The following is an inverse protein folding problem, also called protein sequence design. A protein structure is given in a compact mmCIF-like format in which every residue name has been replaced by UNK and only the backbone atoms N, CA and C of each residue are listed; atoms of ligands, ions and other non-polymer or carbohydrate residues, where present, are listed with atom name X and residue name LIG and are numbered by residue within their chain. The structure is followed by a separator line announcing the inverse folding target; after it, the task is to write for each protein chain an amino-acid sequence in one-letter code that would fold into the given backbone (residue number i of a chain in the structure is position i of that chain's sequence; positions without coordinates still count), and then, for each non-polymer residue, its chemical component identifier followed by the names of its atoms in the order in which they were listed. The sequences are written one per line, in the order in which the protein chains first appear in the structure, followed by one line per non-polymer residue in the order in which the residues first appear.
data_IF_710722677981
#
_entry.id   IF_710722677981
#
_cell.length_a   1.000
_cell.length_b   1.000
_cell.length_c   1.000
_cell.angle_alpha   90.00
_cell.angle_beta   90.00
_cell.angle_gamma   90.00
#
_symmetry.space_group_name_H-M   'P 1'
#
loop_
_entity.id
_entity.type
_entity.pdbx_description
1 polymer ?
#
# COMPACT_ATOMS: atom_id res chain seq x y z
N UNK A 1 22.59 12.31 -16.60
CA UNK A 1 22.37 11.32 -15.72
C UNK A 1 21.56 11.44 -14.42
N UNK A 2 21.05 12.72 -14.07
CA UNK A 2 20.89 12.90 -12.94
C UNK A 2 19.34 12.75 -12.37
N UNK A 3 18.63 13.56 -13.49
CA UNK A 3 16.88 13.49 -13.17
C UNK A 3 16.30 12.52 -13.07
N UNK A 4 16.39 11.76 -13.79
CA UNK A 4 15.62 10.77 -14.59
C UNK A 4 15.84 9.38 -13.35
N UNK A 5 17.23 9.20 -12.84
CA UNK A 5 17.45 8.08 -11.86
C UNK A 5 16.27 9.08 -10.31
N UNK A 6 16.28 10.35 -10.23
CA UNK A 6 15.80 10.95 -9.16
C UNK A 6 13.98 11.03 -9.20
N UNK A 7 13.76 11.09 -10.38
CA UNK A 7 11.94 11.18 -10.94
C UNK A 7 12.09 9.15 -10.37
N UNK A 8 12.30 8.50 -10.73
CA UNK A 8 12.43 6.90 -10.74
C UNK A 8 12.46 6.74 -9.02
N UNK A 9 13.23 7.31 -8.26
CA UNK A 9 13.51 7.04 -7.03
C UNK A 9 12.29 7.37 -5.95
N UNK A 10 11.57 8.67 -6.36
CA UNK A 10 10.49 9.33 -6.18
C UNK A 10 9.50 8.52 -6.21
N UNK A 11 8.85 7.95 -7.61
CA UNK A 11 8.04 6.97 -7.56
C UNK A 11 8.05 5.91 -6.84
N UNK A 12 9.13 5.03 -6.58
CA UNK A 12 9.32 4.14 -5.68
C UNK A 12 9.00 4.27 -4.20
N UNK A 13 9.66 5.96 -3.55
CA UNK A 13 9.32 6.21 -2.50
C UNK A 13 7.85 6.42 -2.20
N UNK A 14 7.89 7.07 -3.40
CA UNK A 14 5.91 6.98 -2.72
C UNK A 14 5.20 6.14 -3.25
N UNK A 15 5.07 5.35 -4.05
CA UNK A 15 4.82 3.97 -4.27
C UNK A 15 4.82 2.98 -2.83
N UNK A 16 6.14 2.42 -2.36
CA UNK A 16 6.58 2.06 -0.81
C UNK A 16 5.43 2.83 0.08
N UNK A 17 5.49 4.07 0.49
CA UNK A 17 4.65 5.27 1.20
C UNK A 17 3.43 4.40 1.49
N UNK A 18 2.63 4.17 -0.09
CA UNK A 18 1.22 3.74 0.07
C UNK A 18 1.46 2.69 0.16
N UNK A 19 2.23 1.71 -0.03
CA UNK A 19 2.40 0.67 -0.07
C UNK A 19 2.05 -0.37 1.29
N UNK A 20 2.92 0.68 2.13
CA UNK A 20 3.11 0.47 3.92
C UNK A 20 1.29 1.25 4.14
N UNK A 21 0.93 2.40 4.10
CA UNK A 21 -0.25 2.59 4.37
C UNK A 21 -1.29 1.77 4.58
N UNK A 22 -1.40 1.31 2.97
CA UNK A 22 -2.78 0.22 2.23
C UNK A 22 -2.22 -0.82 3.00
N UNK A 23 -0.91 -1.85 3.77
CA UNK A 23 -0.96 -3.21 3.84
C UNK A 23 -1.72 -3.15 5.12
N UNK A 24 -1.71 -2.57 6.37
CA UNK A 24 -2.52 -2.65 7.48
C UNK A 24 -4.29 -2.88 7.36
N UNK A 25 -4.88 -1.72 6.25
CA UNK A 25 -6.01 -1.91 6.63
C UNK A 25 -6.67 -3.20 5.08
N UNK A 26 -5.44 -3.53 4.57
CA UNK A 26 -5.67 -4.72 3.60
C UNK A 26 -5.51 -6.09 4.55
N UNK A 27 -4.58 -5.98 5.28
CA UNK A 27 -4.73 -7.13 6.17
C UNK A 27 -6.16 -7.15 7.11
N UNK A 28 -6.43 -6.26 7.66
CA UNK A 28 -7.60 -6.20 8.28
C UNK A 28 -8.82 -6.37 7.67
N UNK A 29 -8.81 -6.07 6.23
CA UNK A 29 -9.97 -6.37 5.85
C UNK A 29 -9.94 -7.71 5.29
N UNK A 30 -8.87 -8.30 4.85
CA UNK A 30 -8.47 -9.90 4.58
C UNK A 30 -8.98 -10.77 5.37
N UNK A 31 -8.17 -10.27 7.04
CA UNK A 31 -8.84 -11.46 7.83
C UNK A 31 -10.38 -10.98 7.87
N UNK A 32 -10.85 -9.85 7.99
CA UNK A 32 -12.48 -9.78 8.26
C UNK A 32 -13.68 -10.79 7.56
N UNK A 33 -13.07 -10.56 5.96
CA UNK A 33 -14.00 -11.12 4.87
C UNK A 33 -13.14 -12.84 4.83
N UNK A 34 -12.25 -12.82 5.14
CA UNK A 34 -11.75 -14.24 4.15
C UNK A 34 -11.11 -15.49 5.70
N UNK A 35 -11.05 -14.76 7.19
CA UNK A 35 -10.57 -15.26 8.18
C UNK A 35 -9.12 -15.88 8.23
N UNK A 36 -8.21 -15.44 7.01
CA UNK A 36 -6.92 -15.59 6.69
C UNK A 36 -6.52 -14.90 5.51
N UNK A 37 -5.05 -14.87 5.44
CA UNK A 37 -4.47 -14.24 3.98
C UNK A 37 -4.08 -15.06 3.58
N UNK A 38 -4.32 -15.29 2.39
CA UNK A 38 -4.11 -16.34 0.92
C UNK A 38 -2.68 -15.46 0.31
N UNK A 39 -1.67 -16.26 0.43
CA UNK A 39 -0.12 -16.12 -0.53
C UNK A 39 -0.42 -15.26 -2.02
N UNK A 40 -1.18 -16.06 -2.56
CA UNK A 40 -1.55 -15.81 -4.12
C UNK A 40 -2.44 -14.51 -4.30
N UNK A 41 -3.58 -14.85 -3.07
CA UNK A 41 -4.29 -13.23 -3.38
C UNK A 41 -3.51 -11.94 -3.05
N UNK A 42 -2.69 -11.94 -1.69
CA UNK A 42 -1.36 -10.66 -1.54
C UNK A 42 -0.63 -11.03 -2.78
N UNK A 43 -0.34 -11.80 -3.03
CA UNK A 43 0.96 -11.45 -4.56
C UNK A 43 -0.29 -10.73 -5.39
N UNK A 44 -1.53 -10.90 -5.94
CA UNK A 44 -1.80 -10.49 -6.71
C UNK A 44 -2.10 -8.96 -6.43
N UNK A 45 -2.37 -8.66 -5.18
CA UNK A 45 -3.01 -6.88 -4.25
C UNK A 45 -1.96 -6.31 -4.66
N UNK A 46 -0.19 -6.86 -4.34
CA UNK A 46 0.52 -6.57 -4.67
C UNK A 46 1.12 -6.27 -5.69
N UNK A 47 0.73 -7.15 -7.17
CA UNK A 47 0.94 -6.83 -8.57
C UNK A 47 0.32 -5.59 -9.01
N UNK A 48 -1.13 -5.72 -8.28
CA UNK A 48 -2.35 -4.46 -8.59
C UNK A 48 -1.86 -3.47 -8.35
N UNK A 49 -0.91 -3.18 -7.42
CA UNK A 49 -0.55 -1.76 -6.80
C UNK A 49 0.80 -1.58 -7.66
N UNK A 50 2.00 -2.48 -7.25
CA UNK A 50 3.45 -2.15 -8.45
C UNK A 50 2.70 -2.09 -9.75
N UNK A 51 1.12 -2.08 -10.19
CA UNK A 51 1.23 -2.21 -11.63
C UNK A 51 0.57 -0.93 -11.78
N UNK A 52 -0.41 -0.22 -10.70
CA UNK A 52 -1.09 1.15 -10.56
C UNK A 52 -0.18 2.09 -10.70
N UNK A 53 1.63 1.82 -9.79
CA UNK A 53 2.32 2.70 -9.92
C UNK A 53 3.02 3.15 -11.51
N UNK A 54 3.11 1.12 -11.87
CA UNK A 54 3.21 1.02 -13.16
C UNK A 54 3.65 2.18 -14.59
N UNK A 55 1.54 2.03 -14.18
CA UNK A 55 1.04 2.94 -15.30
C UNK A 55 1.72 4.69 -15.27
N UNK A 56 1.72 5.12 -14.19
CA UNK A 56 2.00 6.32 -13.94
C UNK A 56 3.34 6.78 -13.99
N UNK A 57 3.88 5.84 -13.85
CA UNK A 57 5.15 5.97 -14.16
C UNK A 57 6.06 6.10 -15.42
N UNK A 58 5.45 4.89 -16.41
CA UNK A 58 5.49 4.88 -17.89
C UNK A 58 5.17 5.48 -18.53
N UNK A 59 3.68 6.22 -17.99
CA UNK A 59 2.97 7.23 -19.07
C UNK A 59 3.47 8.85 -18.80
N UNK A 60 4.35 9.11 -17.76
CA UNK A 60 4.68 10.78 -17.15
C UNK A 60 5.86 10.30 -17.03
N UNK A 61 6.60 9.29 -16.88
CA UNK A 61 8.49 9.69 -17.56
C UNK A 61 8.94 9.67 -18.24
N UNK A 62 10.17 9.79 -18.35
CA UNK A 62 10.63 11.30 -18.01
C UNK A 62 9.80 12.57 -18.11
N UNK A 63 9.88 12.87 -16.95
CA UNK A 63 9.65 14.77 -17.18
C UNK A 63 10.87 15.15 -18.13
N UNK A 64 10.03 16.32 -18.84
CA UNK A 64 10.95 17.27 -19.95
C UNK A 64 11.69 18.04 -19.12
N UNK A 65 12.77 18.41 -19.39
CA UNK A 65 13.65 19.79 -19.49
C UNK A 65 12.92 20.78 -19.35
N UNK A 66 12.19 21.96 -18.49
CA UNK A 66 11.61 23.01 -18.55
C UNK A 66 12.28 23.95 -19.53
N UNK A 67 13.21 23.99 -19.67
CA UNK A 67 13.86 25.02 -20.85
C UNK A 67 14.33 24.25 -22.18
N UNK A 68 13.43 23.61 -22.17
CA UNK A 68 14.03 22.38 -23.66
C UNK A 68 12.63 21.79 -23.92
N UNK A 69 11.61 22.14 -23.76
CA UNK A 69 10.10 22.11 -23.73
C UNK A 69 9.63 21.72 -24.99
N UNK A 70 8.89 21.29 -25.82
CA UNK A 70 8.10 21.68 -27.23
C UNK A 70 6.87 21.14 -26.50
N UNK A 71 5.94 22.19 -27.22
CA UNK A 71 4.58 22.17 -27.06
C UNK A 71 4.44 21.62 -28.27
N UNK A 72 2.95 20.13 -27.59
CA UNK A 72 2.57 19.30 -28.91
C UNK A 72 0.58 19.39 -28.40
N UNK A 73 0.15 19.77 -29.48
CA UNK A 73 -1.02 19.49 -29.50
C UNK A 73 -2.26 17.78 -29.42
N UNK A 74 -3.29 18.43 -29.86
CA UNK A 74 -4.24 17.10 -29.63
C UNK A 74 -4.52 16.16 -31.00
N UNK A 75 -4.18 14.85 -31.13
CA UNK A 75 -5.17 13.90 -31.87
C UNK A 75 -6.46 13.09 -31.46
N UNK A 76 -7.20 14.32 -32.34
CA UNK A 76 -8.71 13.83 -31.95
C UNK A 76 -9.34 12.51 -33.00
N UNK A 77 -8.91 12.37 -33.90
CA UNK A 77 -9.40 11.50 -34.98
C UNK A 77 -9.15 9.87 -34.46
N UNK A 78 -10.38 9.53 -34.55
CA UNK A 78 -10.64 8.22 -33.69
C UNK A 78 -10.08 7.00 -34.96
N UNK A 79 -10.17 7.71 -36.15
CA UNK A 79 -9.98 6.86 -37.34
C UNK A 79 -8.01 6.30 -37.32
N UNK A 80 -7.26 7.47 -36.40
CA UNK A 80 -5.82 7.31 -36.41
C UNK A 80 -5.28 6.02 -36.21
N UNK A 81 -5.97 5.28 -35.40
CA UNK A 81 -5.58 3.94 -34.93
C UNK A 81 -5.54 3.28 -36.23
N UNK A 82 -6.77 3.17 -36.92
CA UNK A 82 -7.50 2.11 -37.97
C UNK A 82 -5.83 2.65 -39.43
N UNK A 83 -6.09 3.46 -39.38
CA UNK A 83 -4.61 4.41 -40.57
C UNK A 83 -3.16 4.02 -40.15
N UNK A 84 -3.19 3.88 -38.85
CA UNK A 84 -2.08 3.45 -38.63
C UNK A 84 -1.59 1.81 -38.78
N UNK A 85 -2.26 1.43 -38.44
CA UNK A 85 -2.32 0.08 -38.69
C UNK A 85 -1.93 -0.10 -40.19
N UNK A 86 -2.65 0.16 -41.03
CA UNK A 86 -3.15 -0.04 -42.45
C UNK A 86 -1.46 0.47 -43.09
N UNK A 87 -1.07 1.91 -42.58
CA UNK A 87 0.18 1.95 -42.67
C UNK A 87 1.00 1.14 -42.66
N UNK A 88 1.12 0.84 -41.46
CA UNK A 88 1.99 -0.29 -40.66
C UNK A 88 2.10 -1.64 -41.59
N UNK A 89 1.18 -2.38 -41.72
CA UNK A 89 0.94 -3.41 -43.07
C UNK A 89 1.17 -3.13 -44.23
N UNK A 90 0.97 -1.86 -44.54
CA UNK A 90 1.47 -1.63 -45.97
C UNK A 90 2.92 -0.88 -46.45
N UNK A 91 3.72 -0.78 -45.18
CA UNK A 91 5.27 -0.12 -45.30
C UNK A 91 6.13 -1.36 -45.41
N UNK A 92 7.06 -1.20 -46.29
CA UNK A 92 8.14 -2.23 -46.52
C UNK A 92 8.76 -3.02 -44.98
N UNK A 93 9.10 -3.66 -44.75
CA UNK A 93 9.56 -4.60 -44.05
C UNK A 93 8.48 -5.56 -43.26
N UNK A 94 9.00 -5.70 -42.08
CA UNK A 94 8.02 -6.23 -41.00
C UNK A 94 7.62 -5.30 -40.07
N UNK A 95 6.17 -5.39 -39.87
CA UNK A 95 5.29 -4.49 -39.81
C UNK A 95 5.18 -5.04 -37.81
N UNK A 96 5.92 -5.60 -37.50
CA UNK A 96 6.14 -6.38 -36.20
C UNK A 96 7.31 -5.31 -35.72
N UNK A 97 8.13 -4.23 -36.82
CA UNK A 97 8.82 -3.40 -35.81
C UNK A 97 8.67 -2.05 -35.95
N UNK A 98 7.81 -1.95 -36.36
CA UNK A 98 6.86 -0.39 -36.89
C UNK A 98 6.47 0.22 -35.28
N UNK A 99 7.22 1.35 -35.33
CA UNK A 99 6.41 2.28 -33.90
C UNK A 99 5.14 2.81 -33.68
N UNK A 100 4.58 2.81 -34.94
CA UNK A 100 3.48 2.70 -34.83
C UNK A 100 2.68 1.59 -34.44
N UNK A 101 2.87 0.79 -34.99
CA UNK A 101 2.11 -0.76 -34.52
C UNK A 101 2.17 -1.34 -33.00
N UNK A 102 3.93 -1.23 -32.73
CA UNK A 102 4.11 -1.68 -31.69
C UNK A 102 3.70 -0.44 -30.23
N UNK A 103 3.64 0.80 -30.77
CA UNK A 103 2.53 1.65 -29.53
C UNK A 103 1.06 0.75 -29.44
N UNK A 104 0.13 0.63 -30.63
CA UNK A 104 -0.95 0.64 -30.06
C UNK A 104 -1.15 -0.80 -29.52
N UNK A 105 -0.53 -1.60 -29.78
CA UNK A 105 -0.18 -2.89 -29.25
C UNK A 105 0.21 -3.02 -27.09
N UNK A 106 1.28 -1.73 -27.43
CA UNK A 106 1.71 -1.68 -25.88
C UNK A 106 0.92 -1.38 -25.04
N UNK A 107 -0.06 -0.52 -25.66
CA UNK A 107 -0.64 0.28 -24.67
C UNK A 107 -2.16 -0.74 -24.56
N UNK A 108 -2.45 -1.26 -25.45
CA UNK A 108 -3.99 -2.78 -25.22
C UNK A 108 -2.81 -3.37 -24.05
N UNK A 109 -0.98 -3.99 -24.28
CA UNK A 109 -1.07 -4.61 -22.91
C UNK A 109 -0.43 -4.07 -21.72
N UNK A 110 -0.56 -2.93 -21.76
CA UNK A 110 -0.29 -2.33 -20.41
C UNK A 110 -1.77 -2.10 -19.98
N UNK A 111 -2.83 -2.46 -20.55
CA UNK A 111 -3.99 -1.86 -19.79
C UNK A 111 -4.66 -3.25 -19.86
N UNK A 112 -4.44 -4.41 -20.29
CA UNK A 112 -4.82 -5.91 -19.96
C UNK A 112 -4.31 -6.38 -18.26
N UNK A 113 -4.12 -6.11 -17.54
CA UNK A 113 -3.94 -6.11 -16.03
C UNK A 113 -4.97 -5.73 -15.19
N UNK A 114 -5.02 -4.40 -15.82
CA UNK A 114 -6.32 -3.60 -15.05
C UNK A 114 -7.75 -4.17 -15.16
N UNK A 115 -7.82 -4.81 -16.74
CA UNK A 115 -9.17 -5.47 -16.96
C UNK A 115 -9.05 -6.85 -15.81
N UNK A 116 -7.76 -7.74 -15.65
CA UNK A 116 -8.03 -8.94 -15.16
C UNK A 116 -8.05 -8.78 -13.36
N UNK A 117 -7.35 -7.42 -13.09
CA UNK A 117 -7.51 -7.13 -11.15
C UNK A 117 -8.59 -6.70 -11.11
N UNK A 118 -9.21 -5.80 -11.90
CA UNK A 118 -10.98 -5.52 -11.43
C UNK A 118 -12.06 -7.03 -11.38
N UNK A 119 -12.05 -7.70 -12.57
CA UNK A 119 -11.75 -8.88 -12.39
C UNK A 119 -12.03 -9.73 -11.22
N UNK A 120 -10.77 -10.21 -11.42
CA UNK A 120 -9.98 -11.26 -10.27
C UNK A 120 -10.21 -10.44 -8.25
N UNK A 121 -9.94 -9.54 -8.53
CA UNK A 121 -10.00 -9.05 -7.41
C UNK A 121 -11.33 -8.10 -7.06
N UNK A 122 -11.27 -7.13 -7.52
CA UNK A 122 -12.47 -6.91 -7.36
C UNK A 122 -14.00 -7.15 -8.08
N UNK A 123 -13.97 -8.55 -8.16
CA UNK A 123 -15.44 -9.37 -8.77
C UNK A 123 -15.93 -8.17 -10.23
N UNK A 124 -15.66 -7.88 -10.68
CA UNK A 124 -16.19 -6.50 -11.57
C UNK A 124 -16.41 -6.83 -12.95
N UNK A 125 -17.15 -6.90 -13.57
CA UNK A 125 -17.29 -7.29 -14.81
C UNK A 125 -17.27 -6.61 -15.93
N UNK A 126 -17.41 -6.55 -17.18
CA UNK A 126 -17.10 -5.87 -18.31
C UNK A 126 -17.60 -4.34 -18.45
N UNK A 127 -18.31 -4.31 -17.87
CA UNK A 127 -18.93 -2.53 -18.14
C UNK A 127 -18.16 -1.87 -17.39
N UNK A 128 -17.85 -2.29 -15.77
CA UNK A 128 -16.65 -2.03 -15.07
C UNK A 128 -15.06 -1.74 -15.68
N UNK A 129 -14.60 -2.67 -16.25
CA UNK A 129 -13.18 -2.47 -16.90
C UNK A 129 -13.28 -1.72 -17.97
N UNK A 130 -14.43 -1.75 -18.88
CA UNK A 130 -14.69 -0.41 -19.99
C UNK A 130 -14.80 1.12 -19.01
N UNK A 131 -15.66 1.19 -18.40
CA UNK A 131 -15.11 2.18 -17.95
C UNK A 131 -13.98 2.73 -17.04
N UNK A 132 -13.15 1.71 -16.33
CA UNK A 132 -11.84 2.10 -15.88
C UNK A 132 -11.05 1.92 -16.85
N UNK A 133 -11.05 1.87 -17.99
CA UNK A 133 -10.08 1.52 -18.76
C UNK A 133 -10.18 3.00 -19.34
N UNK A 134 -10.95 3.28 -19.80
CA UNK A 134 -11.67 4.47 -20.43
C UNK A 134 -11.41 6.02 -19.38
N UNK A 135 -11.69 5.66 -18.52
CA UNK A 135 -11.44 6.91 -17.39
C UNK A 135 -10.18 7.25 -16.90
N UNK A 136 -9.56 5.94 -16.71
CA UNK A 136 -7.85 6.04 -16.42
C UNK A 136 -6.92 6.51 -17.60
N UNK A 137 -7.52 5.54 -18.69
CA UNK A 137 -6.78 6.40 -19.98
C UNK A 137 -7.16 8.03 -20.12
N UNK A 138 -8.06 8.72 -20.06
CA UNK A 138 -8.72 9.67 -19.71
C UNK A 138 -8.16 10.51 -19.25
N UNK A 139 -7.75 10.43 -17.88
CA UNK A 139 -6.92 10.81 -16.62
C UNK A 139 -5.86 10.85 -17.44
N UNK A 140 -4.85 9.92 -17.73
CA UNK A 140 -3.56 9.77 -18.49
C UNK A 140 -3.36 11.10 -19.44
N UNK A 141 -4.36 10.90 -20.04
CA UNK A 141 -4.62 12.01 -21.95
C UNK A 141 -4.27 13.23 -21.01
N UNK A 142 -5.47 13.81 -20.63
CA UNK A 142 -5.53 14.84 -20.07
C UNK A 142 -4.44 15.28 -19.26
N UNK A 143 -3.86 14.44 -18.16
CA UNK A 143 -2.56 14.53 -17.42
C UNK A 143 -1.31 15.00 -18.57
N UNK A 144 -1.25 14.76 -19.79
CA UNK A 144 -0.41 15.03 -20.49
C UNK A 144 -0.84 16.13 -21.07
N UNK A 145 -1.76 16.40 -21.56
CA UNK A 145 -2.64 17.27 -22.30
C UNK A 145 -2.83 18.88 -21.43
N UNK A 146 -2.79 18.92 -20.00
CA UNK A 146 -2.43 19.80 -19.46
C UNK A 146 -1.16 20.20 -19.03
N UNK A 147 -0.49 19.65 -19.36
CA UNK A 147 1.37 19.79 -19.01
C UNK A 147 1.64 19.22 -17.92
N UNK A 148 0.81 18.19 -16.99
CA UNK A 148 0.20 18.14 -15.81
C UNK A 148 0.80 19.20 -14.51
N UNK A 149 0.00 19.65 -13.76
CA UNK A 149 -1.26 20.24 -14.18
C UNK A 149 -1.18 21.54 -14.20
N UNK A 150 -0.39 22.45 -15.02
CA UNK A 150 0.67 23.58 -15.50
C UNK A 150 1.79 23.72 -14.63
N UNK A 151 1.83 22.43 -14.20
CA UNK A 151 3.97 22.08 -14.03
C UNK A 151 4.50 22.90 -15.47
N UNK A 152 3.72 22.72 -16.48
CA UNK A 152 4.14 23.20 -17.60
C UNK A 152 3.81 23.90 -18.01
N UNK A 153 4.15 24.64 -19.37
CA UNK A 153 3.11 25.67 -19.69
C UNK A 153 2.78 25.38 -20.94
N UNK A 154 2.43 23.84 -21.37
CA UNK A 154 1.43 23.45 -22.43
C UNK A 154 2.13 22.06 -22.32
N UNK A 155 1.22 21.30 -23.55
CA UNK A 155 1.33 19.91 -22.96
C UNK A 155 3.04 19.35 -24.12
N UNK A 156 3.43 18.20 -23.43
CA UNK A 156 4.63 17.91 -23.72
C UNK A 156 4.19 16.45 -24.52
N UNK A 157 3.27 16.06 -24.08
CA UNK A 157 3.59 14.70 -24.83
C UNK A 157 1.69 15.02 -25.63
N UNK A 158 1.30 13.88 -26.77
CA UNK A 158 0.18 13.92 -27.62
C UNK A 158 -1.16 13.57 -26.66
N UNK A 159 -2.02 14.80 -26.57
CA UNK A 159 -3.45 13.85 -26.49
C UNK A 159 -3.49 13.05 -27.49
N UNK A 160 -3.85 11.46 -27.46
CA UNK A 160 -4.53 10.88 -28.41
C UNK A 160 -5.92 9.87 -28.43
N UNK A 161 -6.70 9.96 -28.59
CA UNK A 161 -8.56 9.61 -28.92
C UNK A 161 -7.70 8.16 -29.37
N UNK A 162 -6.96 7.82 -30.16
CA UNK A 162 -6.32 6.42 -30.27
C UNK A 162 -5.94 5.43 -28.98
N UNK A 163 -4.99 6.27 -28.31
CA UNK A 163 -4.53 5.98 -27.22
C UNK A 163 -6.01 5.62 -25.79
N UNK A 164 -6.48 6.59 -25.66
CA UNK A 164 -8.10 6.25 -25.09
C UNK A 164 -8.31 5.03 -25.34
N UNK A 165 -9.05 4.71 -26.68
CA UNK A 165 -9.53 3.75 -27.47
C UNK A 165 -8.48 2.11 -27.32
N UNK A 166 -7.25 2.30 -27.37
CA UNK A 166 -6.33 1.21 -27.05
C UNK A 166 -6.08 0.70 -25.56
N UNK A 167 -6.03 1.55 -25.47
CA UNK A 167 -5.70 1.46 -23.23
C UNK A 167 -7.61 0.36 -23.00
N UNK A 168 -8.40 1.42 -23.46
CA UNK A 168 -9.94 0.85 -22.89
C UNK A 168 -10.23 -0.40 -23.84
N UNK A 169 -9.24 -1.01 -25.12
CA UNK A 169 -9.54 -2.22 -25.59
C UNK A 169 -8.41 -3.40 -24.31
N UNK A 170 -7.57 -2.55 -24.16
CA UNK A 170 -6.69 -3.47 -22.91
C UNK A 170 -7.48 -4.25 -22.18
N UNK A 171 -7.91 -2.66 -21.27
CA UNK A 171 -8.84 -3.30 -20.03
C UNK A 171 -10.22 -4.21 -20.51
N UNK A 172 -10.84 -3.88 -21.59
CA UNK A 172 -12.05 -5.05 -21.94
C UNK A 172 -11.50 -6.27 -22.05
N UNK A 173 -10.09 -6.77 -22.82
CA UNK A 173 -9.89 -7.89 -23.30
C UNK A 173 -9.00 -8.80 -21.97
N UNK A 174 -8.32 -7.86 -21.29
CA UNK A 174 -7.80 -8.47 -19.69
C UNK A 174 -8.94 -9.15 -19.12
N UNK A 175 -10.46 -8.04 -18.73
CA UNK A 175 -11.36 -8.47 -18.20
C UNK A 175 -12.09 -9.80 -18.63
N UNK A 176 -12.23 -10.08 -20.35
CA UNK A 176 -12.38 -11.41 -20.85
C UNK A 176 -10.93 -12.17 -20.61
N UNK A 177 -10.20 -11.81 -20.75
CA UNK A 177 -8.99 -13.39 -20.28
C UNK A 177 -9.26 -13.82 -18.97
N UNK A 178 -9.52 -13.17 -17.92
CA UNK A 178 -9.75 -13.47 -16.49
C UNK A 178 -10.74 -13.98 -16.05
N UNK A 179 -11.72 -14.64 -17.20
CA UNK A 179 -12.68 -15.58 -17.31
C UNK A 179 -12.27 -17.03 -17.22
N UNK A 180 -10.83 -17.39 -17.05
CA UNK A 180 -10.61 -18.25 -16.87
C UNK A 180 -10.08 -18.67 -15.70
N UNK A 181 -10.53 -17.74 -14.66
CA UNK A 181 -9.76 -17.97 -13.40
C UNK A 181 -11.61 -18.48 -12.62
N UNK A 182 -11.66 -19.30 -11.73
CA UNK A 182 -13.01 -19.36 -11.05
C UNK A 182 -14.00 -18.99 -10.53
N UNK A 183 -14.82 -18.38 -11.00
CA UNK A 183 -15.64 -17.31 -9.92
C UNK A 183 -15.58 -17.53 -8.56
N UNK A 184 -15.24 -18.95 -7.92
CA UNK A 184 -15.17 -18.74 -6.90
C UNK A 184 -13.82 -18.55 -6.18
N UNK A 185 -13.04 -17.80 -6.67
CA UNK A 185 -11.79 -17.08 -6.75
C UNK A 185 -11.57 -15.70 -6.69
N UNK A 186 -12.61 -15.25 -6.90
CA UNK A 186 -13.56 -14.11 -7.72
C UNK A 186 -13.52 -13.10 -6.70
N UNK A 187 -13.31 -11.75 -6.81
CA UNK A 187 -14.10 -10.51 -5.81
C UNK A 187 -13.73 -10.06 -4.49
N UNK A 188 -14.12 -9.82 -3.65
CA UNK A 188 -14.26 -9.18 -2.31
C UNK A 188 -15.46 -9.69 -1.30
N UNK A 189 -16.24 -10.29 -1.79
CA UNK A 189 -17.18 -11.34 -1.34
C UNK A 189 -16.95 -11.78 0.22
N UNK A 190 -17.41 -12.16 1.63
CA UNK A 190 -16.91 -12.60 2.65
C UNK A 190 -17.15 -14.09 2.21
N UNK A 191 -16.07 -14.93 3.16
CA UNK A 191 -16.26 -16.62 3.35
C UNK A 191 -17.18 -16.84 4.07
N UNK A 192 -18.18 -17.50 4.08
CA UNK A 192 -18.94 -18.30 5.13
C UNK A 192 -18.08 -18.93 6.32
N UNK A 193 -16.55 -19.26 6.33
CA UNK A 193 -15.84 -19.69 7.19
C UNK A 193 -14.90 -18.39 7.96
N UNK A 194 -15.43 -17.23 7.41
CA UNK A 194 -14.62 -16.08 8.09
C UNK A 194 -14.67 -15.90 9.32
N UNK A 195 -15.89 -16.15 10.23
CA UNK A 195 -15.97 -15.55 11.14
C UNK A 195 -15.63 -16.75 12.28
N UNK A 196 -15.58 -18.12 11.77
CA UNK A 196 -14.58 -19.23 12.36
C UNK A 196 -13.43 -19.03 13.08
N UNK A 197 -13.32 -19.89 14.33
CA UNK A 197 -12.01 -19.70 15.18
C UNK A 197 -11.07 -20.17 14.16
N UNK A 198 -10.14 -19.83 14.25
CA UNK A 198 -8.68 -20.20 13.89
C UNK A 198 -7.44 -20.11 14.28
N UNK A 199 -6.39 -21.54 14.54
CA UNK A 199 -5.10 -21.58 15.15
C UNK A 199 -4.61 -20.16 15.35
N UNK A 200 -3.99 -19.73 16.44
CA UNK A 200 -2.85 -19.31 16.08
C UNK A 200 -1.53 -19.46 15.97
N UNK A 201 -0.96 -18.83 14.42
CA UNK A 201 0.07 -19.65 13.56
C UNK A 201 1.37 -18.50 14.15
N UNK A 202 2.34 -18.83 13.72
CA UNK A 202 3.17 -18.08 14.38
C UNK A 202 3.81 -16.89 13.15
N UNK A 203 3.46 -17.42 12.03
CA UNK A 203 2.93 -16.23 10.48
C UNK A 203 2.08 -15.33 10.93
N UNK A 204 0.70 -15.99 11.61
CA UNK A 204 0.11 -14.80 11.73
C UNK A 204 0.26 -13.82 12.98
N UNK A 205 1.21 -14.46 14.26
CA UNK A 205 1.50 -13.44 14.49
C UNK A 205 2.80 -12.61 14.70
N UNK A 206 3.83 -13.41 13.51
CA UNK A 206 4.23 -12.30 12.70
C UNK A 206 3.47 -10.98 12.06
N UNK A 207 2.74 -11.50 11.69
CA UNK A 207 2.00 -10.43 10.38
C UNK A 207 1.06 -9.29 11.50
N UNK A 208 0.88 -9.79 12.67
CA UNK A 208 0.64 -8.98 13.76
C UNK A 208 1.49 -7.75 14.17
N UNK A 209 2.84 -8.32 14.15
CA UNK A 209 4.05 -7.50 14.65
C UNK A 209 4.43 -6.92 13.39
N UNK A 210 4.26 -7.25 12.94
CA UNK A 210 4.40 -5.88 10.96
C UNK A 210 3.59 -5.63 11.21
N UNK A 211 1.89 -5.74 11.37
CA UNK A 211 1.16 -4.97 11.42
C UNK A 211 1.42 -3.64 12.46
N UNK A 212 1.56 -3.88 13.39
CA UNK A 212 1.93 -2.85 15.14
C UNK A 212 3.44 -2.09 14.68
N UNK A 213 3.87 -2.52 14.05
CA UNK A 213 5.31 -1.88 13.50
C UNK A 213 5.05 -1.14 12.55
N UNK A 214 4.76 -1.38 11.04
CA UNK A 214 4.32 -0.26 10.04
C UNK A 214 3.38 0.68 10.49
N UNK A 215 2.17 0.51 11.21
CA UNK A 215 1.08 1.05 11.46
C UNK A 215 1.63 2.38 12.90
N UNK A 216 2.70 2.03 13.58
CA UNK A 216 3.32 2.36 14.79
C UNK A 216 4.09 3.59 13.89
N UNK A 217 5.09 3.17 12.91
CA UNK A 217 6.09 3.68 12.13
C UNK A 217 5.22 4.94 11.33
N UNK A 218 4.37 4.54 10.60
CA UNK A 218 3.31 5.61 10.10
C UNK A 218 2.53 6.55 11.18
N UNK A 219 2.26 6.36 12.31
CA UNK A 219 1.95 7.40 13.28
C UNK A 219 2.87 8.23 13.87
N UNK A 220 4.09 7.65 13.56
CA UNK A 220 5.38 8.55 13.98
C UNK A 220 6.03 9.36 13.12
N UNK A 221 5.63 9.20 11.72
CA UNK A 221 6.21 9.40 10.85
C UNK A 221 5.09 10.83 10.17
N UNK A 222 3.48 10.10 10.12
CA UNK A 222 2.79 11.45 10.09
C UNK A 222 2.57 12.52 11.00
N UNK A 223 2.96 12.29 12.61
CA UNK A 223 3.14 13.08 13.47
C UNK A 223 4.74 13.78 13.26
N UNK A 224 5.76 13.33 13.07
CA UNK A 224 6.78 14.29 12.27
C UNK A 224 6.86 14.95 11.45
N UNK A 225 6.33 14.86 10.16
CA UNK A 225 5.32 15.48 9.13
C UNK A 225 4.71 16.71 9.72
N UNK A 226 3.48 16.43 10.59
CA UNK A 226 2.52 17.62 11.11
C UNK A 226 3.04 18.27 11.94
N UNK A 227 4.16 17.80 13.06
CA UNK A 227 4.87 18.57 14.21
C UNK A 227 5.58 19.72 13.22
N UNK A 228 6.37 19.55 11.89
CA UNK A 228 7.43 20.28 11.01
C UNK A 228 6.45 20.90 10.43
N UNK A 229 5.65 20.91 10.11
CA UNK A 229 4.86 21.81 9.29
C UNK A 229 4.47 22.63 10.31
N UNK A 230 4.03 22.47 11.51
CA UNK A 230 3.76 23.57 12.06
C UNK A 230 4.95 24.25 12.74
N UNK A 231 5.93 23.87 12.80
CA UNK A 231 6.93 24.62 13.18
C UNK A 231 7.45 25.72 12.17
N UNK A 232 7.44 25.33 11.04
CA UNK A 232 7.49 25.99 10.04
C UNK A 232 6.86 27.30 9.53
N UNK A 233 5.31 26.75 9.44
CA UNK A 233 4.05 27.58 9.04
C UNK A 233 3.66 28.75 10.10
N UNK A 234 3.46 27.81 11.40
CA UNK A 234 2.68 28.59 12.54
C UNK A 234 3.76 29.40 13.25
N UNK A 235 5.09 27.86 13.65
CA UNK A 235 5.93 28.96 14.69
C UNK A 235 6.77 29.89 14.43
N UNK A 236 6.88 29.34 12.92
CA UNK A 236 8.34 29.65 12.41
C UNK A 236 9.79 30.20 12.41
N UNK A 237 10.15 28.84 13.36
CA UNK A 237 11.19 28.76 13.97
C UNK A 237 12.06 27.80 13.06
N UNK A 238 12.49 28.15 11.82
CA UNK A 238 13.30 27.28 11.28
C UNK A 238 14.62 26.68 11.92
N UNK A 239 14.97 26.89 13.08
CA UNK A 239 16.38 26.39 13.77
C UNK A 239 15.47 24.84 14.47
N UNK A 240 14.04 24.94 15.20
CA UNK A 240 13.70 23.57 15.33
C UNK A 240 13.30 23.21 13.98
N UNK A 241 12.61 23.31 13.06
CA UNK A 241 12.40 22.56 12.03
C UNK A 241 13.68 21.66 11.56
N UNK A 242 15.38 22.32 11.65
CA UNK A 242 16.16 21.82 11.03
C UNK A 242 16.85 21.24 12.62
N UNK A 243 16.60 20.97 13.47
CA UNK A 243 16.96 20.28 14.72
C UNK A 243 16.08 19.04 15.06
N UNK A 244 14.54 19.40 14.14
CA UNK A 244 13.71 17.86 14.33
C UNK A 244 13.65 17.09 15.64
N UNK A 245 14.00 17.51 16.86
CA UNK A 245 14.15 16.73 18.55
C UNK A 245 12.91 17.15 18.55
N UNK A 246 12.21 17.77 18.35
CA UNK A 246 10.83 18.27 18.85
C UNK A 246 9.80 17.49 17.98
N UNK A 247 10.51 17.41 16.47
CA UNK A 247 9.16 16.84 15.84
C UNK A 247 8.90 15.14 15.88
N UNK A 248 10.47 14.44 15.95
CA UNK A 248 10.84 13.12 16.58
C UNK A 248 10.06 12.50 17.98
N UNK A 249 10.70 13.50 18.85
CA UNK A 249 9.91 13.32 19.86
C UNK A 249 8.49 13.72 20.67
N UNK A 250 7.96 14.35 19.98
CA UNK A 250 6.90 14.40 19.93
C UNK A 250 5.53 13.50 19.18
N UNK A 251 6.11 13.22 18.17
CA UNK A 251 5.27 12.36 17.21
C UNK A 251 5.63 10.79 17.85
N UNK A 252 6.89 10.69 18.34
CA UNK A 252 6.67 9.02 19.25
C UNK A 252 6.09 9.20 20.03
N UNK A 253 6.08 10.09 20.94
CA UNK A 253 5.12 10.09 22.48
C UNK A 253 3.86 10.12 22.34
N UNK A 254 3.05 10.46 20.57
CA UNK A 254 1.83 10.55 20.48
C UNK A 254 1.91 8.84 20.29
N UNK A 255 2.53 8.33 19.44
CA UNK A 255 2.19 6.91 18.63
C UNK A 255 2.65 5.95 20.14
N UNK A 256 3.27 6.04 20.58
CA UNK A 256 3.52 5.39 22.39
C UNK A 256 1.90 5.75 23.12
N UNK A 257 1.67 6.71 23.34
CA UNK A 257 0.34 6.85 23.99
C UNK A 257 -0.84 6.35 23.01
N UNK A 258 -0.86 6.57 21.88
CA UNK A 258 -1.93 5.87 21.13
C UNK A 258 -1.81 4.60 21.17
N UNK A 259 -0.97 4.07 20.88
CA UNK A 259 -0.71 2.21 21.49
C UNK A 259 -1.65 1.78 22.60
N UNK A 260 -0.99 3.01 23.85
CA UNK A 260 -1.70 2.69 25.26
C UNK A 260 -2.36 2.45 25.14
N UNK A 261 -3.21 3.78 24.46
CA UNK A 261 -5.17 3.75 24.99
C UNK A 261 -5.78 2.79 23.69
N UNK A 262 -5.37 2.51 23.02
CA UNK A 262 -6.09 1.23 21.83
C UNK A 262 -5.77 -0.14 23.00
N UNK A 263 -4.62 -0.45 23.45
CA UNK A 263 -4.79 -1.45 24.37
C UNK A 263 -5.53 -1.47 25.30
N UNK A 264 -5.29 -0.57 26.65
CA UNK A 264 -6.04 0.07 27.39
C UNK A 264 -7.76 -0.20 27.34
N UNK A 265 -8.09 0.23 26.30
CA UNK A 265 -9.38 0.05 25.71
C UNK A 265 -10.26 -1.24 25.17
N UNK A 266 -9.01 -1.61 24.38
CA UNK A 266 -9.29 -2.74 24.04
C UNK A 266 -9.33 -4.51 24.19
N UNK A 267 -8.10 -4.45 25.03
CA UNK A 267 -7.34 -5.17 24.93
C UNK A 267 -5.85 -5.98 23.85
N UNK A 268 -5.75 -5.19 22.96
CA UNK A 268 -5.51 -5.46 21.93
C UNK A 268 -4.80 -4.54 21.07
N UNK A 269 -3.66 -4.63 20.11
CA UNK A 269 -3.49 -3.69 19.69
C UNK A 269 -3.67 -3.66 18.37
N UNK A 270 -2.94 -2.63 17.19
CA UNK A 270 -3.43 -2.42 16.00
C UNK A 270 -3.07 -3.93 15.15
N UNK A 271 -2.05 -4.69 15.34
CA UNK A 271 -1.72 -5.60 14.94
C UNK A 271 -2.74 -6.61 14.62
N UNK A 272 -2.89 -7.03 16.45
CA UNK A 272 -3.97 -7.75 16.84
C UNK A 272 -5.19 -7.56 16.63
N UNK A 273 -5.23 -6.62 16.27
CA UNK A 273 -6.65 -6.04 15.38
C UNK A 273 -6.82 -6.77 13.88
N UNK A 274 -5.99 -6.40 13.31
CA UNK A 274 -6.12 -6.32 11.91
C UNK A 274 -5.66 -7.98 11.74
N UNK A 275 -5.36 -8.79 12.18
CA UNK A 275 -5.42 -10.44 12.54
C UNK A 275 -5.99 -10.84 13.62
N UNK A 276 -6.91 -10.09 13.62
CA UNK A 276 -8.30 -10.81 14.83
C UNK A 276 -7.54 -11.81 15.99
N UNK A 277 -6.60 -11.15 16.87
CA UNK A 277 -5.79 -11.86 18.11
C UNK A 277 -6.49 -11.11 19.15
N UNK A 278 -6.15 -12.01 20.64
CA UNK A 278 -6.03 -11.61 22.06
C UNK A 278 -4.98 -12.00 22.39
N UNK A 279 -5.32 -11.40 23.73
CA UNK A 279 -4.39 -11.89 24.92
C UNK A 279 -5.41 -11.67 25.96
N UNK A 280 -5.52 -13.00 26.31
CA UNK A 280 -6.48 -13.82 27.60
C UNK A 280 -5.72 -14.48 28.48
N UNK A 281 -6.27 -14.55 29.80
CA UNK A 281 -5.69 -16.25 31.16
C UNK A 281 -4.97 -15.19 32.21
N UNK A 282 -4.65 -14.08 32.11
CA UNK A 282 -3.94 -13.05 33.45
C UNK A 282 -4.66 -13.74 34.19
N UNK A 283 -3.76 -13.72 35.77
CA UNK A 283 -4.07 -13.87 36.46
C UNK A 283 -4.21 -12.28 37.56
N UNK A 284 -3.24 -11.59 36.73
CA UNK A 284 -3.32 -9.76 37.21
C UNK A 284 -4.66 -9.72 36.77
N UNK A 285 -5.08 -7.76 37.53
CA UNK A 285 -6.28 -7.71 36.82
C UNK A 285 -5.96 -6.59 35.66
N UNK A 286 -7.22 -6.68 35.17
CA UNK A 286 -7.33 -6.49 33.58
C UNK A 286 -6.74 -5.44 33.47
N UNK A 287 -6.67 -4.38 34.13
CA UNK A 287 -5.20 -3.03 33.81
C UNK A 287 -4.09 -3.27 33.98
N UNK A 288 -3.67 -3.79 34.61
CA UNK A 288 -2.42 -4.13 34.75
C UNK A 288 -1.56 -5.27 33.94
N UNK A 289 -2.53 -6.19 33.69
CA UNK A 289 -2.08 -6.92 32.56
C UNK A 289 -2.30 -6.01 30.59
N UNK A 290 -2.76 -5.24 31.17
CA UNK A 290 -3.06 -4.55 29.85
C UNK A 290 -2.01 -3.49 29.46
N UNK A 291 -1.29 -2.83 30.52
CA UNK A 291 -0.53 -2.12 30.81
C UNK A 291 0.71 -3.23 30.40
N UNK A 292 1.20 -3.70 31.20
CA UNK A 292 2.36 -4.94 30.82
C UNK A 292 2.31 -5.15 29.89
N UNK A 293 1.50 -5.68 29.01
CA UNK A 293 1.39 -6.18 27.47
C UNK A 293 1.65 -4.95 26.45
N UNK A 294 1.24 -3.86 26.96
CA UNK A 294 1.74 -2.60 26.17
C UNK A 294 3.23 -2.41 26.08
N UNK A 295 3.87 -2.42 27.49
CA UNK A 295 5.14 -2.27 27.94
C UNK A 295 5.95 -3.56 27.00
N UNK A 296 5.74 -4.58 26.88
CA UNK A 296 6.01 -5.85 26.31
C UNK A 296 5.93 -5.71 24.60
N UNK A 297 5.00 -4.40 24.45
CA UNK A 297 4.64 -4.52 22.67
C UNK A 297 5.41 -3.17 22.23
N UNK A 298 5.43 -2.78 20.91
CA UNK A 298 6.35 -1.85 19.83
C UNK A 298 6.35 -0.40 20.87
N UNK A 299 4.72 0.06 21.38
CA UNK A 299 4.30 1.29 21.98
C UNK A 299 5.40 0.90 23.30
N UNK A 300 5.49 0.65 24.16
CA UNK A 300 6.39 0.53 25.49
C UNK A 300 7.78 0.33 25.07
N UNK A 301 8.48 -0.72 24.04
CA UNK A 301 9.68 -0.35 23.97
C UNK A 301 10.10 0.75 23.59
N UNK A 302 9.46 1.36 22.47
CA UNK A 302 9.79 2.39 21.95
C UNK A 302 9.93 3.69 22.77
N UNK A 303 8.59 3.59 23.63
CA UNK A 303 8.88 4.87 24.77
C UNK A 303 10.10 4.49 25.61
N UNK A 304 10.52 3.44 26.17
CA UNK A 304 11.52 3.23 26.56
C UNK A 304 13.16 4.03 25.98
N UNK A 305 12.86 3.63 24.72
CA UNK A 305 14.15 4.23 23.82
C UNK A 305 14.17 6.04 24.11
N UNK A 306 12.73 6.37 24.36
CA UNK A 306 12.82 7.66 24.37
C UNK A 306 13.58 8.83 25.47
N UNK A 307 13.96 7.24 26.45
CA UNK A 307 14.66 8.03 27.88
C UNK A 307 16.17 8.47 27.58
N UNK A 308 16.93 7.63 26.15
CA UNK A 308 18.17 7.48 25.75
C UNK A 308 19.11 7.19 26.58
N UNK A 309 20.24 7.48 26.17
CA UNK A 309 21.38 6.53 26.44
C UNK A 309 21.45 4.89 26.41
N UNK A 310 21.49 4.32 28.04
CA UNK A 310 21.44 3.06 27.97
C UNK A 310 20.09 2.45 27.42
N UNK A 311 18.75 3.46 27.98
CA UNK A 311 17.70 2.62 27.38
C UNK A 311 17.04 2.21 26.17
N UNK A 312 18.27 3.30 25.59
CA UNK A 312 17.44 3.45 24.04
C UNK A 312 18.24 1.94 23.53
N UNK A 313 19.55 1.60 23.93
CA UNK A 313 20.02 0.32 24.00
C UNK A 313 19.48 -0.87 23.88
N UNK A 314 19.25 -0.85 25.91
CA UNK A 314 18.27 -2.12 25.78
C UNK A 314 16.91 -2.05 25.23
N UNK A 315 16.09 -1.27 24.30
CA UNK A 315 14.72 -0.52 23.59
C UNK A 315 15.37 -1.24 22.33
N UNK A 316 16.78 -1.31 21.66
CA UNK A 316 16.69 -2.01 20.60
C UNK A 316 17.36 -3.42 20.87
N UNK A 317 17.52 -4.10 22.21
CA UNK A 317 17.98 -5.04 22.55
C UNK A 317 16.27 -5.73 22.55
N UNK A 318 15.90 -5.62 23.55
CA UNK A 318 14.29 -6.10 23.78
C UNK A 318 13.54 -6.11 22.54
N UNK A 319 13.49 -5.19 21.29
CA UNK A 319 13.16 -5.32 19.89
C UNK A 319 13.27 -6.94 19.40
N UNK A 320 15.29 -7.27 19.52
CA UNK A 320 15.63 -8.03 18.62
C UNK A 320 14.97 -9.48 19.58
N UNK A 321 15.03 -9.57 20.92
CA UNK A 321 14.47 -10.21 22.31
C UNK A 321 12.60 -11.07 21.71
N UNK A 322 12.20 -9.59 21.20
CA UNK A 322 11.09 -9.84 20.89
C UNK A 322 10.86 -10.64 19.32
N UNK A 323 11.57 -10.39 18.73
CA UNK A 323 11.26 -11.31 17.40
C UNK A 323 12.13 -12.85 17.52
N UNK A 324 13.39 -13.04 18.51
CA UNK A 324 13.65 -14.03 19.11
C UNK A 324 11.96 -15.15 19.69
N UNK A 325 11.94 -13.81 20.65
CA UNK A 325 10.42 -14.65 21.45
C UNK A 325 9.49 -15.42 20.25
N UNK A 326 8.97 -14.67 19.18
CA UNK A 326 8.36 -15.21 18.21
C UNK A 326 8.34 -16.54 18.18
N UNK A 327 9.77 -17.32 18.07
CA UNK A 327 10.06 -18.54 17.78
C UNK A 327 9.84 -19.41 18.57
N UNK A 328 10.58 -18.87 20.03
CA UNK A 328 10.78 -19.66 21.37
C UNK A 328 9.67 -19.91 22.18
N UNK A 329 8.64 -18.82 21.80
CA UNK A 329 7.67 -18.72 22.97
C UNK A 329 6.30 -19.83 22.17
N UNK A 330 5.29 -20.27 22.73
CA UNK A 330 4.44 -21.17 22.86
C UNK A 330 3.05 -19.90 21.63
N UNK A 331 2.93 -20.29 21.17
CA UNK A 331 2.36 -19.71 19.56
C UNK A 331 2.77 -18.17 19.39
N UNK A 332 4.31 -18.01 19.84
CA UNK A 332 4.63 -16.59 19.60
C UNK A 332 4.24 -15.36 20.92
N UNK A 333 3.59 -15.53 21.88
CA UNK A 333 2.95 -14.60 22.56
C UNK A 333 4.06 -13.96 23.22
N UNK A 334 5.53 -13.69 23.14
CA UNK A 334 6.83 -12.84 23.33
C UNK A 334 6.68 -12.29 24.41
N UNK A 335 7.42 -11.44 24.01
CA UNK A 335 7.43 -10.13 25.34
C UNK A 335 5.96 -9.71 25.99
N UNK A 336 4.91 -9.35 24.91
CA UNK A 336 3.73 -8.77 25.88
C UNK A 336 3.02 -9.97 26.49
N UNK A 337 3.44 -11.62 26.03
CA UNK A 337 2.76 -12.21 26.52
C UNK A 337 3.51 -12.65 27.61
N UNK A 338 4.85 -13.04 28.03
CA UNK A 338 5.35 -13.10 29.26
C UNK A 338 5.22 -12.10 30.08
N UNK A 339 5.72 -11.06 30.20
CA UNK A 339 5.46 -9.90 30.96
C UNK A 339 3.69 -9.88 31.26
N UNK A 340 2.60 -9.86 30.99
CA UNK A 340 1.07 -10.04 31.20
C UNK A 340 1.32 -11.26 31.83
N UNK A 341 1.79 -12.35 31.70
CA UNK A 341 1.54 -13.53 31.71
C UNK A 341 -0.04 -14.13 31.27
N UNK A 342 -0.11 -13.32 29.87
CA UNK A 342 -1.63 -13.60 28.90
C UNK A 342 -0.99 -14.72 27.78
N UNK A 343 -1.84 -15.28 27.29
CA UNK A 343 -1.57 -16.65 26.12
C UNK A 343 -2.24 -15.82 24.94
N UNK A 344 -2.29 -16.13 23.85
CA UNK A 344 -2.65 -15.64 22.37
C UNK A 344 -3.41 -16.27 22.09
N UNK A 345 -4.62 -16.30 21.77
CA UNK A 345 -5.81 -16.74 21.32
C UNK A 345 -6.33 -16.01 20.07
N UNK A 346 -7.78 -16.88 19.19
CA UNK A 346 -8.01 -15.95 18.25
C UNK A 346 -9.48 -15.30 19.18
N UNK A 347 -9.71 -14.25 18.46
CA UNK A 347 -10.85 -12.77 19.53
C UNK A 347 -12.25 -13.68 18.72
N UNK A 348 -11.97 -14.52 17.63
CA UNK A 348 -13.26 -14.92 17.48
C UNK A 348 -13.98 -16.52 18.66
N UNK A 349 -12.67 -16.92 19.07
CA UNK A 349 -13.05 -17.99 20.22
C UNK A 349 -14.19 -16.82 21.13
N UNK A 350 -15.75 -17.80 21.19
CA UNK A 350 -16.45 -17.30 22.26
C UNK A 350 -15.82 -17.89 23.69
N UNK A 351 -16.01 -16.85 24.70
CA UNK A 351 -15.44 -17.32 26.03
C UNK A 351 -16.81 -18.34 26.16
N UNK A 352 -16.05 -19.35 26.41
CA UNK A 352 -16.84 -20.58 27.67
C UNK A 352 -17.46 -19.70 28.18
N UNK A 353 -18.66 -19.35 28.76
CA UNK A 353 -18.88 -18.37 29.59
C UNK A 353 -18.87 -19.44 30.95
#
# INVERSE_FOLDING_TARGET
MGDQVVLGVIAVAIGLAAGVVLFVPFVAISYRRRGRLSLGRTLLWLAALVYFWAIWTYTLLPLPDPDAIRCVGAITDPMSVVRDVQKAFAAPGNPLRQPALLQLVFNVLLFVPLGAFLRVLGGRGLPTALLAGFGLSLLVETTQLTGVWGLYPCAYRFFDVGDLMTNTTGAVLGSVLALVVPRSLRGLQARADADEPRPVTRGRRALAMLCDGLANGFVVLAGGVAVQLWLEYVVQDRQAVLDGTLAGTVSTAVACALWLVVILVTGRSVGDLAVQLRYTGSPLPAALARLLRWAGGIGGLTALGMLGGVFDALSSVLILVAIVLLFTTRQGRGLPGLLSGQHLEDARVTAKS
#
